data_IF_123830755696
#
_entry.id   IF_123830755696
#
_cell.length_a   1.000
_cell.length_b   1.000
_cell.length_c   1.000
_cell.angle_alpha   90.00
_cell.angle_beta   90.00
_cell.angle_gamma   90.00
#
_symmetry.space_group_name_H-M   'P 1'
#
loop_
_entity.id
_entity.type
_entity.pdbx_description
1 polymer ?
#
# COMPACT_ATOMS: atom_id res chain seq x y z
N UNK A 1 -22.94 16.44 9.52
CA UNK A 1 -21.73 16.68 9.94
C UNK A 1 -21.19 14.98 9.91
N UNK A 2 -20.24 14.51 9.31
CA UNK A 2 -19.70 13.38 9.33
C UNK A 2 -19.22 13.52 10.75
N UNK A 3 -18.79 12.70 11.69
CA UNK A 3 -18.68 12.61 12.53
C UNK A 3 -16.98 12.52 12.37
N UNK A 4 -15.81 13.58 12.83
CA UNK A 4 -14.51 12.87 12.48
C UNK A 4 -14.07 12.11 14.04
N UNK A 5 -13.58 11.10 13.31
CA UNK A 5 -13.05 10.45 14.19
C UNK A 5 -11.23 10.12 14.53
N UNK A 6 -11.00 9.58 15.09
CA UNK A 6 -9.82 9.02 15.51
C UNK A 6 -9.51 7.74 15.14
N UNK A 7 -8.74 7.75 14.30
CA UNK A 7 -8.15 6.66 13.48
C UNK A 7 -6.60 6.37 13.44
N UNK A 8 -5.92 4.96 14.12
CA UNK A 8 -5.04 4.39 14.16
C UNK A 8 -4.73 3.70 12.94
N UNK A 9 -3.69 3.46 12.36
CA UNK A 9 -3.08 2.75 11.08
C UNK A 9 -1.84 1.82 12.22
N UNK A 10 -1.89 0.82 11.84
CA UNK A 10 -0.66 0.00 12.53
C UNK A 10 0.41 -0.63 11.38
N UNK A 11 1.31 -0.55 11.00
CA UNK A 11 2.02 -0.34 9.51
C UNK A 11 2.09 0.89 8.05
N UNK A 12 3.31 0.97 8.48
CA UNK A 12 3.02 2.35 7.44
C UNK A 12 3.73 1.75 5.55
N UNK A 13 3.38 0.62 5.52
CA UNK A 13 3.61 0.07 4.20
C UNK A 13 2.77 0.49 3.25
N UNK A 14 2.82 0.29 1.66
CA UNK A 14 1.86 0.76 1.12
C UNK A 14 0.48 0.85 1.36
N UNK A 15 -0.70 -0.49 1.76
CA UNK A 15 -1.58 -0.19 2.48
C UNK A 15 -2.11 0.90 3.54
N UNK A 16 -1.15 0.64 4.31
CA UNK A 16 -1.10 1.55 5.41
C UNK A 16 -1.11 3.40 4.94
N UNK A 17 0.05 3.28 4.43
CA UNK A 17 0.23 5.23 3.65
C UNK A 17 -1.09 5.09 3.00
N UNK A 18 -1.71 4.50 1.84
CA UNK A 18 -2.89 4.88 0.70
C UNK A 18 -4.38 4.79 2.04
N UNK A 19 -4.56 3.57 2.79
CA UNK A 19 -5.51 3.97 3.72
C UNK A 19 -5.12 5.84 4.72
N UNK A 20 -4.14 5.84 5.06
CA UNK A 20 -4.16 7.20 6.11
C UNK A 20 -4.47 8.24 5.25
N UNK A 21 -4.02 8.31 3.69
CA UNK A 21 -3.86 9.55 2.91
C UNK A 21 -5.48 9.60 2.35
N UNK A 22 -6.03 8.29 2.13
CA UNK A 22 -7.42 8.62 2.25
C UNK A 22 -8.28 9.01 3.34
N UNK A 23 -8.23 8.59 4.40
CA UNK A 23 -8.76 8.56 5.44
C UNK A 23 -8.51 10.31 6.11
N UNK A 24 -7.57 10.40 5.77
CA UNK A 24 -7.19 11.82 6.36
C UNK A 24 -7.55 13.40 5.62
N UNK A 25 -8.44 13.17 5.27
CA UNK A 25 -9.57 14.29 4.41
C UNK A 25 -10.56 14.18 5.14
N UNK A 26 -11.00 13.07 5.85
CA UNK A 26 -12.29 13.35 6.92
C UNK A 26 -11.91 12.88 8.58
N UNK A 27 -10.59 12.14 8.64
CA UNK A 27 -10.35 12.06 10.35
C UNK A 27 -9.34 12.69 10.23
N UNK A 28 -8.78 11.96 11.92
CA UNK A 28 -7.40 12.65 12.55
C UNK A 28 -6.82 10.99 12.15
N UNK A 29 -5.52 11.16 11.51
CA UNK A 29 -5.01 9.70 11.18
C UNK A 29 -4.16 9.96 12.32
N UNK A 30 -3.28 8.55 12.85
CA UNK A 30 -2.02 8.25 13.40
C UNK A 30 -1.58 6.97 13.05
N UNK A 31 -0.29 7.07 12.49
CA UNK A 31 0.39 6.05 11.60
C UNK A 31 1.83 5.64 12.60
N UNK A 32 1.31 4.33 12.92
CA UNK A 32 2.79 3.34 13.85
C UNK A 32 3.58 2.70 12.90
N UNK A 33 4.68 2.83 12.31
CA UNK A 33 5.37 1.42 12.31
C UNK A 33 6.99 1.33 13.22
N UNK A 34 7.28 -0.32 13.16
CA UNK A 34 8.32 -0.38 13.36
C UNK A 34 9.56 0.04 13.08
N UNK A 35 9.68 0.19 11.73
CA UNK A 35 10.45 0.81 10.68
C UNK A 35 10.92 2.46 11.17
N UNK A 36 12.32 2.31 11.14
CA UNK A 36 13.20 3.46 11.80
C UNK A 36 13.52 4.34 10.53
N UNK A 37 13.51 5.90 10.89
CA UNK A 37 13.99 6.92 9.61
C UNK A 37 15.36 5.82 8.79
N UNK A 38 16.42 5.66 9.77
CA UNK A 38 17.34 5.20 9.20
C UNK A 38 17.68 3.76 8.99
N UNK A 39 16.88 2.92 8.79
CA UNK A 39 16.69 1.81 8.17
C UNK A 39 15.32 1.34 7.68
N UNK A 40 15.00 2.48 6.56
CA UNK A 40 14.54 1.90 5.06
C UNK A 40 14.42 1.03 4.44
N UNK A 41 15.73 0.14 4.40
CA UNK A 41 16.09 -0.38 3.36
C UNK A 41 14.98 -1.64 3.63
N UNK A 42 15.13 -1.99 2.31
CA UNK A 42 13.86 -3.10 1.47
C UNK A 42 12.71 -3.44 2.27
N UNK A 43 11.77 -1.76 1.27
CA UNK A 43 10.34 -2.42 1.41
C UNK A 43 10.72 -2.95 0.22
N UNK A 44 10.03 -3.87 0.23
CA UNK A 44 10.19 -4.99 -1.15
C UNK A 44 9.60 -4.41 -2.84
N UNK A 45 10.38 -4.17 -3.21
CA UNK A 45 9.64 -3.75 -4.71
C UNK A 45 9.03 -4.84 -4.88
N UNK A 46 7.86 -4.09 -5.24
CA UNK A 46 6.51 -4.47 -5.70
C UNK A 46 5.92 -4.54 -6.91
N UNK A 47 6.16 -5.49 -7.89
CA UNK A 47 5.73 -5.58 -9.32
C UNK A 47 3.69 -4.72 -9.07
N UNK A 48 3.77 -3.98 -9.89
CA UNK A 48 2.26 -3.66 -10.01
C UNK A 48 2.00 -3.19 -11.65
N UNK A 49 1.15 -3.02 -11.97
CA UNK A 49 0.50 -2.20 -13.70
C UNK A 49 0.94 -1.02 -13.01
N UNK A 50 1.12 -0.46 -14.66
CA UNK A 50 1.00 0.70 -14.75
C UNK A 50 0.18 1.73 -14.36
N UNK A 51 -0.98 1.32 -15.36
CA UNK A 51 -2.09 1.69 -14.83
C UNK A 51 -2.32 2.45 -13.50
N UNK A 52 -2.19 1.10 -12.16
CA UNK A 52 -2.46 1.06 -11.32
C UNK A 52 -1.49 2.03 -10.08
N UNK A 53 -0.07 1.86 -10.63
CA UNK A 53 0.77 3.42 -10.18
C UNK A 53 0.40 4.48 -10.37
N UNK A 54 -0.10 4.51 -11.46
CA UNK A 54 -0.16 5.72 -12.60
C UNK A 54 -1.52 6.47 -11.30
N UNK A 55 -2.87 5.62 -11.21
CA UNK A 55 -3.82 5.99 -10.37
C UNK A 55 -3.27 6.38 -9.40
N UNK A 56 -2.76 5.23 -8.30
CA UNK A 56 -1.89 5.87 -6.67
C UNK A 56 -1.46 7.29 -6.65
N UNK A 57 -0.23 7.27 -7.79
CA UNK A 57 0.56 8.48 -7.64
C UNK A 57 -0.31 10.06 -8.08
N UNK A 58 -1.39 9.61 -8.89
CA UNK A 58 -2.34 11.30 -9.01
C UNK A 58 -3.16 11.50 -7.85
N UNK A 59 -3.65 10.23 -6.90
CA UNK A 59 -4.29 10.44 -6.06
C UNK A 59 -3.48 11.17 -5.02
N UNK A 60 -2.18 10.47 -5.05
CA UNK A 60 -0.87 11.29 -3.73
C UNK A 60 -0.27 11.93 -4.21
N UNK A 61 -0.59 12.86 -5.41
CA UNK A 61 0.21 13.98 -6.00
C UNK A 61 1.64 14.11 -5.78
N UNK A 62 1.95 12.57 -6.27
CA UNK A 62 4.18 11.72 -6.49
C UNK A 62 3.19 11.86 -8.12
N UNK A 63 4.40 11.73 -8.78
CA UNK A 63 5.18 11.32 -9.66
C UNK A 63 5.57 9.62 -9.86
N UNK A 64 4.77 8.84 -10.84
CA UNK A 64 5.48 7.50 -10.91
C UNK A 64 6.84 7.66 -11.32
N UNK A 65 7.73 8.49 -12.05
CA UNK A 65 8.81 8.04 -12.41
C UNK A 65 9.84 8.11 -11.14
N UNK A 66 9.20 8.64 -10.25
CA UNK A 66 10.24 8.57 -8.79
C UNK A 66 10.77 7.35 -8.14
N UNK A 67 9.53 6.50 -8.52
CA UNK A 67 9.19 5.02 -7.83
C UNK A 67 9.09 3.88 -8.98
N UNK A 68 9.70 3.94 -10.28
CA UNK A 68 9.89 2.98 -11.33
C UNK A 68 11.16 2.62 -11.15
N UNK A 69 11.54 1.74 -10.60
CA UNK A 69 13.30 1.30 -10.72
C UNK A 69 13.49 0.18 -11.97
N UNK A 70 12.40 -0.24 -12.85
CA UNK A 70 12.39 -1.05 -13.78
C UNK A 70 10.82 -1.36 -14.23
N UNK A 71 11.23 -1.40 -15.39
CA UNK A 71 9.72 -1.43 -16.38
C UNK A 71 9.64 -2.92 -16.97
N UNK A 72 8.70 -3.69 -17.13
CA UNK A 72 8.71 -4.84 -17.89
C UNK A 72 7.06 -4.75 -18.24
N UNK A 73 7.33 -5.23 -19.47
CA UNK A 73 6.23 -5.02 -20.82
C UNK A 73 4.81 -6.42 -20.17
N UNK A 74 5.82 -7.31 -19.34
CA UNK A 74 4.40 -8.42 -18.50
C UNK A 74 4.91 -8.74 -17.42
N UNK A 75 3.71 -9.18 -16.41
CA UNK A 75 3.64 -9.26 -14.79
C UNK A 75 2.96 -11.08 -15.00
N UNK A 76 4.02 -11.98 -14.63
CA UNK A 76 3.01 -13.32 -14.22
C UNK A 76 2.48 -13.17 -12.88
N UNK A 77 1.20 -13.40 -12.81
CA UNK A 77 0.34 -13.33 -11.33
C UNK A 77 0.12 -14.15 -11.04
N UNK A 78 0.00 -15.09 -10.27
CA UNK A 78 -0.62 -16.51 -9.97
C UNK A 78 -1.51 -15.91 -8.67
N UNK A 79 -2.07 -14.91 -8.39
CA UNK A 79 -2.86 -14.50 -7.44
C UNK A 79 -4.23 -15.27 -7.10
N UNK A 80 -4.44 -15.91 -8.47
CA UNK A 80 -5.99 -16.60 -8.31
C UNK A 80 -5.99 -17.83 -8.05
N UNK A 81 -3.81 -18.78 -8.35
CA UNK A 81 -3.81 -20.01 -8.17
C UNK A 81 -3.55 -20.60 -6.78
N UNK A 82 -3.56 -19.56 -5.77
CA UNK A 82 -3.50 -20.27 -4.28
C UNK A 82 -4.76 -20.26 -4.03
N UNK A 83 -5.07 -21.90 -4.11
CA UNK A 83 -6.16 -22.40 -3.37
C UNK A 83 -5.82 -22.50 -1.62
N UNK A 84 -6.32 -21.66 -1.06
CA UNK A 84 -6.55 -21.74 0.07
C UNK A 84 -6.89 -23.09 0.67
N UNK A 85 -6.53 -23.77 1.07
CA UNK A 85 -6.58 -25.15 1.53
C UNK A 85 -7.26 -24.95 3.27
N UNK A 86 -8.63 -24.72 3.14
CA UNK A 86 -8.72 -24.53 4.72
C UNK A 86 -8.51 -25.89 5.63
N UNK A 87 -7.72 -25.91 6.46
CA UNK A 87 -7.36 -26.56 7.19
C UNK A 87 -8.98 -27.63 7.55
N UNK A 88 -8.77 -29.24 7.37
CA UNK A 88 -10.26 -29.66 7.95
C UNK A 88 -10.00 -29.72 9.15
N UNK A 89 -11.53 -29.32 10.06
CA UNK A 89 -11.45 -29.52 11.64
C UNK A 89 -10.92 -31.43 11.82
N UNK A 90 -10.08 -31.27 12.90
CA UNK A 90 -9.83 -32.33 13.41
C UNK A 90 -10.95 -32.15 14.45
#
# INVERSE_FOLDING_TARGET
>A
MEDRMDVCIVGAGPAGVYSSYLLSNAHNVWVFDKKRKNRLWNDCAWGTGRRELDYFCDVLKLKPEDYVLHEAEEIISNVFYNKVERPRPH
#
